data_IF_297592354370
#
_entry.id   IF_297592354370
#
_cell.length_a   1.000
_cell.length_b   1.000
_cell.length_c   1.000
_cell.angle_alpha   90.00
_cell.angle_beta   90.00
_cell.angle_gamma   90.00
#
_symmetry.space_group_name_H-M   'P 1'
#
loop_
_entity.id
_entity.type
_entity.pdbx_description
1 polymer ?
#
# COMPACT_ATOMS: atom_id res chain seq x y z
N UNK A 1 -48.91 -37.05 -72.07
CA UNK A 1 -49.43 -35.76 -71.50
C UNK A 1 -49.14 -35.61 -70.45
N UNK A 2 -49.02 -36.51 -69.42
CA UNK A 2 -48.71 -36.23 -68.05
C UNK A 2 -47.02 -36.27 -67.39
N UNK A 3 -46.17 -35.72 -68.00
CA UNK A 3 -44.82 -35.45 -67.73
C UNK A 3 -44.57 -33.99 -67.55
N UNK A 4 -45.44 -32.91 -68.29
CA UNK A 4 -45.75 -31.38 -68.23
C UNK A 4 -46.35 -31.09 -66.96
N UNK A 5 -47.11 -31.70 -66.82
CA UNK A 5 -48.14 -31.40 -65.59
C UNK A 5 -47.46 -31.46 -64.11
N UNK A 6 -46.32 -32.47 -63.88
CA UNK A 6 -45.99 -32.81 -62.87
C UNK A 6 -44.20 -32.25 -62.63
N UNK A 7 -44.11 -31.32 -63.78
CA UNK A 7 -43.02 -30.63 -63.46
C UNK A 7 -43.72 -29.19 -63.58
N UNK A 8 -44.75 -28.93 -63.62
CA UNK A 8 -45.07 -27.51 -63.58
C UNK A 8 -45.59 -27.48 -61.92
N UNK A 9 -46.14 -29.03 -61.85
CA UNK A 9 -46.62 -28.73 -59.50
C UNK A 9 -45.21 -28.81 -59.23
N UNK A 10 -43.72 -29.15 -59.76
CA UNK A 10 -42.53 -29.60 -59.01
C UNK A 10 -42.26 -27.95 -59.09
N UNK A 11 -42.24 -27.20 -59.88
CA UNK A 11 -41.83 -25.75 -59.92
C UNK A 11 -42.64 -24.71 -59.81
N UNK A 12 -43.86 -25.06 -59.35
CA UNK A 12 -44.54 -24.10 -58.77
C UNK A 12 -44.27 -24.32 -57.04
N UNK A 13 -44.06 -25.80 -56.22
CA UNK A 13 -44.01 -26.25 -55.34
C UNK A 13 -42.17 -25.89 -55.01
N UNK A 14 -41.74 -25.74 -55.54
CA UNK A 14 -40.45 -25.03 -55.41
C UNK A 14 -40.16 -23.73 -55.34
N UNK A 15 -41.14 -23.08 -56.48
CA UNK A 15 -40.99 -21.71 -56.40
C UNK A 15 -41.75 -20.96 -55.33
N UNK A 16 -42.63 -21.66 -54.42
CA UNK A 16 -43.45 -21.39 -53.28
C UNK A 16 -42.46 -21.14 -52.15
N UNK A 17 -41.84 -22.40 -51.69
CA UNK A 17 -41.02 -22.51 -50.76
C UNK A 17 -39.21 -21.60 -51.34
N UNK A 18 -39.13 -21.60 -52.03
CA UNK A 18 -37.90 -20.16 -52.12
C UNK A 18 -38.67 -18.87 -51.74
N UNK A 19 -39.44 -18.53 -51.91
CA UNK A 19 -40.83 -17.63 -51.52
C UNK A 19 -40.74 -17.84 -50.35
N UNK A 20 -40.96 -18.52 -49.42
CA UNK A 20 -41.06 -18.67 -48.53
C UNK A 20 -39.82 -18.58 -47.22
N UNK A 21 -38.50 -19.13 -48.18
CA UNK A 21 -37.12 -18.95 -47.65
C UNK A 21 -36.67 -17.82 -47.19
N UNK A 22 -37.06 -16.66 -47.53
CA UNK A 22 -36.73 -15.09 -47.80
C UNK A 22 -37.16 -14.79 -46.13
N UNK A 23 -36.64 -15.92 -45.33
CA UNK A 23 -37.01 -14.98 -43.91
C UNK A 23 -36.86 -13.51 -43.84
N UNK A 24 -37.96 -12.58 -43.38
CA UNK A 24 -37.58 -11.88 -42.37
C UNK A 24 -36.17 -11.26 -42.43
N UNK A 25 -35.85 -10.26 -43.19
CA UNK A 25 -34.24 -9.30 -43.38
C UNK A 25 -34.92 -8.36 -42.45
N UNK A 26 -34.59 -8.79 -41.03
CA UNK A 26 -34.47 -7.72 -40.30
C UNK A 26 -33.45 -7.21 -40.49
N UNK A 27 -33.02 -6.05 -41.40
CA UNK A 27 -31.97 -5.23 -41.67
C UNK A 27 -31.99 -3.76 -41.34
N UNK A 28 -32.14 -3.83 -40.40
CA UNK A 28 -32.59 -2.54 -39.14
C UNK A 28 -31.51 -2.38 -38.17
N UNK A 29 -31.58 -3.56 -37.12
CA UNK A 29 -30.99 -3.63 -35.52
C UNK A 29 -29.59 -3.69 -35.51
N UNK A 30 -29.32 -4.37 -36.65
CA UNK A 30 -27.71 -4.67 -36.61
C UNK A 30 -27.06 -3.78 -36.88
N UNK A 31 -27.17 -2.53 -37.00
CA UNK A 31 -26.12 -1.35 -37.12
C UNK A 31 -26.07 -0.31 -35.48
N UNK A 32 -26.98 -0.49 -34.89
CA UNK A 32 -26.67 0.41 -33.81
C UNK A 32 -26.74 -0.85 -32.67
N UNK A 33 -26.84 -2.10 -32.81
CA UNK A 33 -25.79 -3.35 -32.31
C UNK A 33 -24.70 -3.62 -32.06
N UNK A 34 -24.32 -3.30 -33.83
CA UNK A 34 -22.92 -3.59 -34.11
C UNK A 34 -22.19 -2.04 -33.78
N UNK A 35 -22.79 -0.67 -33.62
CA UNK A 35 -21.75 0.58 -33.36
C UNK A 35 -21.90 0.71 -31.44
N UNK A 36 -22.66 -0.27 -30.77
CA UNK A 36 -22.28 -0.45 -29.32
C UNK A 36 -21.87 -1.45 -29.19
N UNK A 37 -21.63 -2.62 -30.14
CA UNK A 37 -20.50 -3.22 -29.94
C UNK A 37 -18.92 -3.22 -30.41
N UNK A 38 -18.82 -2.55 -30.80
CA UNK A 38 -17.72 -2.27 -31.50
C UNK A 38 -17.09 -0.93 -30.52
N UNK A 39 -18.22 0.07 -29.82
CA UNK A 39 -18.26 1.23 -28.75
C UNK A 39 -17.54 -0.14 -27.59
N UNK A 40 -18.08 -0.88 -27.48
CA UNK A 40 -17.62 -1.39 -26.20
C UNK A 40 -16.45 -2.04 -26.27
N UNK A 41 -16.23 -3.14 -27.06
CA UNK A 41 -14.70 -3.28 -27.37
C UNK A 41 -13.61 -2.93 -27.47
N UNK A 42 -13.53 -1.23 -27.92
CA UNK A 42 -12.60 -0.49 -28.15
C UNK A 42 -12.44 0.53 -26.63
N UNK A 43 -14.08 0.29 -26.13
CA UNK A 43 -14.10 0.57 -24.45
C UNK A 43 -12.84 0.07 -23.90
N UNK A 44 -13.49 -1.53 -23.94
CA UNK A 44 -12.67 -2.60 -23.09
C UNK A 44 -11.25 -2.74 -23.53
N UNK A 45 -10.60 -2.29 -24.55
CA UNK A 45 -9.73 -2.56 -25.16
C UNK A 45 -8.46 -1.25 -24.80
N UNK A 46 -9.47 -0.20 -25.01
CA UNK A 46 -8.75 0.94 -24.44
C UNK A 46 -8.35 1.35 -22.55
N UNK A 47 -9.14 0.35 -22.28
CA UNK A 47 -9.26 -0.16 -20.67
C UNK A 47 -7.80 -1.01 -20.33
N UNK A 48 -7.94 -2.13 -20.76
CA UNK A 48 -7.03 -3.34 -20.75
C UNK A 48 -5.16 -2.75 -21.55
N UNK A 49 -5.76 -2.05 -22.29
CA UNK A 49 -4.08 -1.05 -23.04
C UNK A 49 -3.52 -0.53 -21.67
N UNK A 50 -4.73 0.83 -21.25
CA UNK A 50 -3.93 1.92 -20.26
C UNK A 50 -2.92 0.61 -19.09
N UNK A 51 -3.53 -0.40 -18.63
CA UNK A 51 -3.46 -1.11 -17.35
C UNK A 51 -2.49 -1.74 -17.95
N UNK A 52 -2.45 -2.45 -19.17
CA UNK A 52 -0.94 -3.26 -19.36
C UNK A 52 0.28 -1.98 -19.82
N UNK A 53 -0.04 -0.82 -20.40
CA UNK A 53 0.66 0.39 -20.17
C UNK A 53 1.46 0.66 -19.12
N UNK A 54 0.59 0.50 -17.83
CA UNK A 54 1.05 0.97 -16.33
C UNK A 54 1.84 -0.33 -15.70
N UNK A 55 2.05 -1.42 -16.29
CA UNK A 55 2.31 -2.28 -15.60
C UNK A 55 3.69 -2.73 -16.32
N UNK A 56 3.85 -2.33 -17.64
CA UNK A 56 4.75 -2.13 -18.05
C UNK A 56 5.98 -0.75 -18.17
N UNK A 57 5.19 0.10 -17.36
CA UNK A 57 6.05 1.49 -16.86
C UNK A 57 6.13 1.48 -15.53
N UNK A 58 6.25 0.46 -14.61
CA UNK A 58 5.97 0.36 -13.33
C UNK A 58 7.24 -0.12 -13.21
N UNK A 59 7.87 -1.28 -13.61
CA UNK A 59 9.60 -1.22 -13.85
C UNK A 59 10.49 0.01 -13.68
N UNK A 60 10.14 0.82 -14.66
CA UNK A 60 10.62 2.16 -14.97
C UNK A 60 10.96 2.94 -13.88
N UNK A 61 9.40 3.33 -13.06
CA UNK A 61 9.55 4.31 -11.88
C UNK A 61 10.82 4.29 -11.30
N UNK A 62 10.88 5.03 -10.68
CA UNK A 62 12.00 5.05 -9.62
C UNK A 62 11.41 4.86 -8.18
N UNK A 63 12.22 3.86 -7.41
CA UNK A 63 11.32 3.16 -6.25
C UNK A 63 11.03 4.37 -5.05
N UNK A 64 9.97 4.32 -4.58
CA UNK A 64 9.28 5.33 -3.79
C UNK A 64 10.37 5.46 -2.43
N UNK A 65 10.84 6.60 -2.36
CA UNK A 65 11.67 7.36 -1.55
C UNK A 65 12.21 6.43 -0.70
N UNK A 66 13.17 5.64 -0.23
CA UNK A 66 13.12 5.54 1.40
C UNK A 66 13.36 6.48 2.58
N UNK A 67 12.81 7.40 2.48
CA UNK A 67 12.70 9.14 3.24
C UNK A 67 11.42 8.56 4.18
N UNK A 68 10.53 8.19 3.57
CA UNK A 68 9.15 7.68 4.72
C UNK A 68 9.51 6.54 6.06
N UNK A 69 10.60 5.58 5.66
CA UNK A 69 11.13 4.85 6.33
C UNK A 69 12.06 5.54 7.20
N UNK A 70 13.03 6.70 6.75
CA UNK A 70 13.82 7.26 7.69
C UNK A 70 13.27 8.03 8.81
N UNK A 71 12.07 8.57 8.15
CA UNK A 71 11.25 9.71 9.08
C UNK A 71 10.25 8.89 10.25
N UNK A 72 10.30 7.82 9.67
CA UNK A 72 9.39 6.86 11.09
C UNK A 72 10.63 6.48 11.90
N UNK A 73 12.15 6.38 11.80
CA UNK A 73 12.87 5.51 12.29
C UNK A 73 13.30 6.99 13.25
N UNK A 74 13.51 8.24 12.64
CA UNK A 74 14.01 9.06 13.50
C UNK A 74 12.91 9.59 14.46
N UNK A 75 11.26 9.41 13.40
CA UNK A 75 10.47 9.66 15.24
C UNK A 75 10.15 8.57 16.23
N UNK A 76 10.69 7.29 15.91
CA UNK A 76 10.10 6.62 16.81
C UNK A 76 11.66 6.59 17.85
N UNK A 77 12.86 6.77 17.41
CA UNK A 77 13.60 6.84 18.03
C UNK A 77 13.77 8.48 19.19
N UNK A 78 13.56 9.53 18.87
CA UNK A 78 13.06 10.70 19.60
C UNK A 78 11.76 10.36 20.78
N UNK A 79 10.57 9.82 20.62
CA UNK A 79 9.59 9.86 20.71
C UNK A 79 10.19 8.49 22.72
N UNK A 80 10.94 7.88 21.87
CA UNK A 80 11.82 6.70 23.30
C UNK A 80 12.70 7.90 23.43
N UNK A 81 13.47 8.59 23.29
CA UNK A 81 14.41 9.25 24.32
C UNK A 81 13.27 10.38 25.32
N UNK A 82 12.36 11.17 24.82
CA UNK A 82 11.50 12.16 25.54
C UNK A 82 10.97 11.61 26.59
N UNK A 83 10.39 10.07 26.16
CA UNK A 83 9.62 9.07 26.97
C UNK A 83 10.50 8.82 28.29
N UNK A 84 11.67 8.50 27.64
CA UNK A 84 13.02 8.31 28.82
C UNK A 84 12.93 9.38 29.61
N UNK A 85 13.27 10.66 29.54
CA UNK A 85 13.72 11.55 30.16
C UNK A 85 12.45 11.67 31.06
N UNK A 86 11.35 12.07 30.63
CA UNK A 86 9.67 11.89 31.58
C UNK A 86 9.89 11.04 32.62
N UNK A 87 10.02 10.08 32.40
CA UNK A 87 10.34 8.61 33.33
C UNK A 87 11.19 9.11 34.20
N UNK A 88 12.32 9.66 34.24
CA UNK A 88 13.77 9.61 34.54
C UNK A 88 13.32 11.35 35.45
N UNK A 89 12.52 12.32 35.34
CA UNK A 89 12.26 13.35 35.73
C UNK A 89 11.18 12.52 36.77
N UNK A 90 9.84 12.35 36.44
CA UNK A 90 8.80 11.45 37.53
C UNK A 90 10.02 10.75 38.21
N UNK A 91 11.01 10.15 38.40
CA UNK A 91 11.36 9.26 39.47
C UNK A 91 11.71 10.18 40.34
N UNK A 92 12.57 11.03 40.02
CA UNK A 92 13.32 12.07 40.82
C UNK A 92 12.44 12.77 41.68
N UNK A 93 11.13 13.70 40.91
CA UNK A 93 9.97 13.74 41.66
C UNK A 93 9.58 13.30 42.86
N UNK A 94 9.28 12.14 42.62
CA UNK A 94 8.47 11.19 43.33
C UNK A 94 9.47 10.92 44.33
N UNK A 95 11.15 11.02 44.02
CA UNK A 95 12.25 10.55 45.71
C UNK A 95 12.29 11.85 46.18
N UNK A 96 12.19 13.01 45.49
CA UNK A 96 12.19 14.19 46.59
C UNK A 96 11.17 13.98 47.71
N UNK A 97 10.16 13.67 47.45
CA UNK A 97 8.95 13.92 48.30
C UNK A 97 9.46 13.06 49.65
N UNK A 98 10.16 11.77 49.23
CA UNK A 98 10.34 10.56 50.24
C UNK A 98 11.97 11.07 50.91
N UNK A 99 12.90 11.56 50.43
CA UNK A 99 13.96 12.01 50.81
C UNK A 99 14.07 13.37 50.60
N UNK A 100 13.88 14.55 51.72
CA UNK A 100 14.25 15.56 51.46
C UNK A 100 16.05 15.98 51.36
N UNK A 101 16.79 16.60 50.54
CA UNK A 101 17.98 16.88 50.84
C UNK A 101 18.93 15.70 50.57
N UNK A 102 18.47 14.61 49.98
CA UNK A 102 19.33 13.53 49.10
C UNK A 102 19.49 13.84 48.25
N UNK A 103 20.69 13.67 47.38
CA UNK A 103 20.71 13.63 46.12
C UNK A 103 20.34 12.36 45.23
N UNK A 104 19.70 12.52 44.69
CA UNK A 104 18.18 11.57 43.96
C UNK A 104 19.62 10.42 43.08
N UNK A 105 19.63 9.16 43.36
CA UNK A 105 20.29 8.26 42.44
C UNK A 105 19.50 8.09 40.87
N UNK A 106 20.42 7.58 39.97
CA UNK A 106 19.82 7.76 38.61
C UNK A 106 19.05 6.45 38.34
N UNK A 107 17.95 6.62 37.90
CA UNK A 107 16.72 5.04 37.80
C UNK A 107 17.79 4.58 36.68
N UNK A 108 17.69 2.72 37.46
CA UNK A 108 18.13 2.14 36.89
C UNK A 108 17.37 1.63 35.04
N UNK A 109 18.13 1.21 33.85
CA UNK A 109 17.80 1.73 32.69
C UNK A 109 16.55 0.13 32.57
N UNK A 110 15.76 0.84 32.29
CA UNK A 110 14.31 -0.39 31.77
C UNK A 110 14.74 -1.20 30.56
N UNK A 111 15.74 -1.01 29.80
CA UNK A 111 16.40 -1.02 28.46
C UNK A 111 18.01 -2.36 28.24
N UNK A 112 18.34 -2.11 29.53
CA UNK A 112 19.15 -3.25 29.85
C UNK A 112 19.54 -4.00 30.95
N UNK A 113 19.98 -5.42 29.97
CA UNK A 113 19.61 -6.72 30.76
C UNK A 113 20.56 -7.20 31.30
N UNK A 114 21.97 -6.84 30.54
CA UNK A 114 23.26 -6.39 31.35
C UNK A 114 23.51 -6.32 33.02
N UNK A 115 24.19 -6.23 33.39
CA UNK A 115 25.08 -5.89 35.06
C UNK A 115 25.27 -4.46 34.71
N UNK A 116 24.11 -3.91 35.25
CA UNK A 116 23.99 -2.45 35.43
C UNK A 116 25.34 -2.13 36.88
N UNK A 117 26.10 -1.81 36.07
CA UNK A 117 27.37 -1.30 37.14
C UNK A 117 27.15 0.75 36.77
N UNK A 118 26.27 1.08 37.85
CA UNK A 118 26.19 2.51 37.95
C UNK A 118 27.06 3.11 38.91
N UNK A 119 28.33 3.50 38.85
CA UNK A 119 28.96 4.31 39.67
C UNK A 119 28.23 4.78 40.52
N UNK A 120 28.21 4.83 41.73
CA UNK A 120 27.40 5.87 42.97
C UNK A 120 27.46 6.81 42.84
N UNK A 121 27.29 7.91 41.90
CA UNK A 121 27.24 9.33 41.79
C UNK A 121 28.65 10.07 41.70
N UNK A 122 29.99 9.22 41.61
CA UNK A 122 31.58 9.69 41.30
C UNK A 122 31.59 9.83 39.76
N UNK A 123 31.27 11.42 39.73
CA UNK A 123 31.78 11.45 37.84
C UNK A 123 33.23 10.41 37.96
N UNK A 124 33.25 10.19 36.35
CA UNK A 124 34.12 9.25 36.36
C UNK A 124 35.75 10.17 36.46
N UNK A 125 37.01 9.55 36.98
CA UNK A 125 37.77 10.21 37.21
C UNK A 125 38.80 10.54 36.26
N UNK A 126 38.56 10.20 35.21
CA UNK A 126 38.80 11.36 33.66
C UNK A 126 38.28 12.25 33.31
N UNK A 127 37.15 12.72 34.00
CA UNK A 127 36.50 14.08 33.19
C UNK A 127 36.87 15.05 34.78
N UNK A 128 37.16 14.56 35.86
CA UNK A 128 37.42 15.67 37.09
C UNK A 128 38.87 16.33 36.42
N UNK A 129 38.94 17.57 36.56
CA UNK A 129 39.67 18.29 37.04
C UNK A 129 40.78 18.19 38.07
N UNK A 130 42.06 18.40 37.89
CA UNK A 130 43.14 18.08 38.97
C UNK A 130 43.20 18.85 40.23
N UNK A 131 42.34 19.46 40.29
CA UNK A 131 41.98 20.92 41.58
C UNK A 131 41.19 20.34 42.68
N UNK A 132 40.36 19.09 42.42
CA UNK A 132 39.20 18.57 43.00
C UNK A 132 39.65 17.12 44.08
N UNK A 133 40.89 16.86 43.21
CA UNK A 133 41.01 15.16 43.77
C UNK A 133 42.49 15.48 44.74
N UNK A 134 42.37 16.23 45.56
CA UNK A 134 42.73 16.71 46.77
C UNK A 134 42.47 16.28 47.77
N UNK A 135 42.31 15.21 48.76
CA UNK A 135 41.75 15.23 50.43
C UNK A 135 42.19 16.32 51.23
N UNK A 136 41.43 16.55 51.65
CA UNK A 136 41.51 17.48 53.22
C UNK A 136 42.18 17.24 53.92
#
# INVERSE_FOLDING_TARGET
>A
MGCAVALFFLLCRWRRFRLAARGRRRRGESGMARRLWRWYADRQFNRWEKTVLWDMVEPYRPPRSFAPLIGTYVAAFYTGVVASAITEQLYKEKYWEDHPGEAVPLMPPKFYWGPWRVMNGEVPRFMQTPEEAKPA
#
